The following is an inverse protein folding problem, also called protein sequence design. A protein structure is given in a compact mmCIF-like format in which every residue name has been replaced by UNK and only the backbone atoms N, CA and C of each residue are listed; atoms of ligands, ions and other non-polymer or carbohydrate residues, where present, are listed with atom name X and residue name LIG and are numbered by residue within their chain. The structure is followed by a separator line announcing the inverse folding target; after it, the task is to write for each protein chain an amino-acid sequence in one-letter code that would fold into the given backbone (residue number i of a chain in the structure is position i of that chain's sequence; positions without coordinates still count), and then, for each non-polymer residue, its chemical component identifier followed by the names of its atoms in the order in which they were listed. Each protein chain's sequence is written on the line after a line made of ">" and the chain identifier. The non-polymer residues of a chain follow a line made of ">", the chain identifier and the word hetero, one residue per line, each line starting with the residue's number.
data_IF_241735796023
#
_entry.id   IF_241735796023
#
_cell.length_a   1.000
_cell.length_b   1.000
_cell.length_c   1.000
_cell.angle_alpha   90.00
_cell.angle_beta   90.00
_cell.angle_gamma   90.00
#
_symmetry.space_group_name_H-M   'P 1'
#
loop_
_entity.id
_entity.type
_entity.pdbx_description
1 polymer ?
#
# COMPACT_ATOMS: atom_id res chain seq x y z
N UNK A 1 5.92 -1.75 -1.45
CA UNK A 1 5.40 -1.23 -0.16
C UNK A 1 6.51 0.14 0.80
N UNK A 2 6.24 1.39 0.53
CA UNK A 2 6.58 2.27 1.30
C UNK A 2 7.00 1.87 2.66
N UNK A 3 8.21 2.01 3.23
CA UNK A 3 8.59 1.96 4.44
C UNK A 3 9.62 2.95 5.06
N UNK A 4 9.64 3.46 6.28
CA UNK A 4 10.55 4.38 6.80
C UNK A 4 10.76 3.93 8.35
N UNK A 5 11.95 3.81 8.83
CA UNK A 5 12.39 3.26 9.76
C UNK A 5 12.05 1.97 10.04
N UNK A 6 12.14 1.10 9.81
CA UNK A 6 11.79 0.19 9.70
C UNK A 6 10.07 -0.61 10.16
N UNK A 7 9.06 0.54 9.56
CA UNK A 7 8.02 0.77 9.65
C UNK A 7 7.04 1.09 8.56
N UNK A 8 5.65 0.56 8.32
CA UNK A 8 5.00 1.09 7.07
C UNK A 8 4.84 2.25 6.81
N UNK A 9 5.38 3.21 6.08
CA UNK A 9 4.85 4.45 5.99
C UNK A 9 3.95 5.15 4.97
N UNK A 10 2.71 5.52 5.60
CA UNK A 10 1.30 5.46 5.32
C UNK A 10 1.23 6.70 5.13
N UNK A 11 1.86 7.53 5.23
CA UNK A 11 1.60 9.16 4.77
C UNK A 11 2.31 8.94 3.42
N UNK A 12 3.32 8.25 2.90
CA UNK A 12 3.93 7.92 1.43
C UNK A 12 3.15 7.03 0.83
N UNK A 13 2.47 6.00 1.02
CA UNK A 13 1.71 5.26 0.65
C UNK A 13 0.41 5.92 0.30
N UNK A 14 -0.31 6.55 1.02
CA UNK A 14 -1.45 7.17 0.71
C UNK A 14 -0.62 8.47 -0.84
N UNK A 15 -0.16 8.86 -0.73
CA UNK A 15 0.49 9.66 -1.97
C UNK A 15 0.63 8.82 -3.39
N UNK A 16 1.05 7.48 -3.12
CA UNK A 16 1.47 6.60 -4.01
C UNK A 16 0.07 5.84 -4.39
N UNK A 17 -0.70 6.03 -3.80
CA UNK A 17 -2.27 5.93 -4.19
C UNK A 17 -2.99 6.58 -4.63
N UNK A 18 -3.08 7.77 -4.51
CA UNK A 18 -3.84 9.20 -4.97
C UNK A 18 -2.70 9.21 -6.49
N UNK A 19 -1.87 9.47 -6.56
CA UNK A 19 -0.70 9.65 -7.41
C UNK A 19 -1.30 8.60 -8.91
N UNK A 20 -1.46 7.00 -8.34
CA UNK A 20 -2.31 6.29 -9.59
C UNK A 20 -3.43 6.51 -9.65
N UNK A 21 -4.49 6.88 -8.69
CA UNK A 21 -5.95 6.89 -9.12
C UNK A 21 -6.10 8.58 -10.20
N UNK A 22 -5.13 9.50 -9.68
CA UNK A 22 -5.23 10.83 -10.94
C UNK A 22 -4.38 10.33 -12.10
N UNK A 23 -3.30 9.02 -12.20
CA UNK A 23 -3.37 8.91 -13.68
C UNK A 23 -4.02 7.84 -14.15
N UNK A 24 -5.12 7.46 -13.55
CA UNK A 24 -6.19 6.84 -14.37
C UNK A 24 -6.52 5.14 -14.39
N UNK A 25 -5.57 5.10 -13.29
CA UNK A 25 -5.61 3.20 -13.22
C UNK A 25 -6.84 2.70 -13.03
N UNK A 26 -7.21 1.46 -13.58
CA UNK A 26 -8.64 0.49 -13.13
C UNK A 26 -7.98 0.05 -11.88
N UNK A 27 -7.42 -0.59 -11.63
CA UNK A 27 -7.25 -1.11 -10.38
C UNK A 27 -5.48 -1.16 -9.39
N UNK A 28 -6.07 -1.59 -8.18
CA UNK A 28 -4.51 -1.24 -7.80
C UNK A 28 -4.55 -2.65 -6.98
N UNK A 29 -3.24 -2.98 -6.93
CA UNK A 29 -2.90 -4.80 -6.07
C UNK A 29 -1.52 -4.30 -5.16
N UNK A 30 -2.29 -4.41 -3.80
CA UNK A 30 -1.41 -4.08 -2.88
C UNK A 30 -0.95 -5.30 -2.11
N UNK A 31 0.56 -4.93 -1.54
CA UNK A 31 0.85 -6.49 -1.19
C UNK A 31 1.33 -7.74 -2.03
N UNK A 32 1.55 -7.53 -3.17
CA UNK A 32 2.48 -8.03 -4.65
C UNK A 32 4.04 -8.61 -4.26
N UNK A 33 4.52 -8.93 -4.99
CA UNK A 33 5.41 -9.51 -4.89
C UNK A 33 6.78 -8.13 -5.22
N UNK A 34 6.22 -7.26 -6.04
CA UNK A 34 6.18 -5.60 -5.50
C UNK A 34 6.23 -5.18 -4.67
N UNK A 35 4.52 -5.43 -4.19
CA UNK A 35 4.81 -5.23 -2.73
C UNK A 35 5.43 -5.51 -1.56
N UNK A 36 6.43 -6.28 -1.35
CA UNK A 36 7.17 -7.09 -1.20
C UNK A 36 6.68 -8.23 -0.02
N UNK A 37 5.41 -8.48 -0.12
CA UNK A 37 4.94 -9.70 0.58
C UNK A 37 5.30 -10.49 0.99
N UNK A 38 6.57 -11.40 1.11
CA UNK A 38 7.38 -12.36 1.76
C UNK A 38 7.74 -11.56 2.64
N UNK A 39 8.34 -10.40 2.65
CA UNK A 39 9.06 -9.92 3.84
C UNK A 39 8.03 -9.12 5.09
N UNK A 40 6.52 -9.01 5.04
CA UNK A 40 5.71 -8.30 5.74
C UNK A 40 5.01 -9.37 6.49
N UNK A 41 5.09 -8.85 8.36
CA UNK A 41 4.01 -10.18 8.88
C UNK A 41 2.63 -9.88 8.01
N UNK A 42 1.96 -11.05 9.01
CA UNK A 42 0.72 -11.29 8.50
C UNK A 42 0.18 -10.13 8.98
N UNK A 43 0.12 -8.68 10.17
CA UNK A 43 -0.35 -7.73 10.66
C UNK A 43 -0.04 -6.56 10.00
N UNK A 44 0.64 -6.46 9.53
CA UNK A 44 1.53 -5.40 8.37
C UNK A 44 0.74 -5.76 7.03
N UNK A 45 0.61 -6.59 6.42
CA UNK A 45 -0.14 -7.46 5.38
C UNK A 45 -2.06 -7.06 5.17
N UNK A 46 -2.32 -7.20 6.76
CA UNK A 46 -3.72 -6.93 6.19
C UNK A 46 -3.79 -5.22 6.85
N UNK A 47 -3.09 -5.04 7.55
CA UNK A 47 -3.30 -3.36 7.48
C UNK A 47 -2.47 -2.67 6.25
N UNK A 48 -2.17 -2.72 5.24
CA UNK A 48 -1.68 -2.56 4.64
C UNK A 48 -3.01 -2.22 3.72
N UNK A 49 -3.56 -4.20 3.06
CA UNK A 49 -4.99 -3.93 2.47
C UNK A 49 -5.97 -3.41 3.13
N UNK A 50 -6.32 -3.11 4.01
CA UNK A 50 -7.34 -2.24 4.85
C UNK A 50 -7.30 -0.76 4.77
N UNK A 51 -5.83 -0.15 5.12
CA UNK A 51 -5.58 1.23 4.48
C UNK A 51 -5.84 1.38 2.80
N UNK A 52 -5.46 0.59 1.89
CA UNK A 52 -5.92 0.63 0.42
C UNK A 52 -6.91 0.70 0.30
N UNK A 53 -7.70 -0.14 0.69
CA UNK A 53 -9.36 -0.25 0.49
C UNK A 53 -10.18 1.18 1.42
N UNK A 54 -9.62 1.42 2.13
CA UNK A 54 -10.26 2.83 2.41
C UNK A 54 -9.85 4.01 2.19
N UNK A 55 -8.59 4.17 1.32
CA UNK A 55 -8.19 5.27 0.45
C UNK A 55 -9.13 4.97 -1.04
N UNK A 56 -9.34 3.92 -1.27
CA UNK A 56 -10.31 3.95 -2.67
C UNK A 56 -11.83 3.91 -3.13
N UNK A 57 -12.09 3.58 -1.39
CA UNK A 57 -13.80 3.52 -1.53
C UNK A 57 -14.27 4.88 -1.46
#
# INVERSE_FOLDING_TARGET
>A
TPFRDGHVDYKAFDQIIEHQIVSGIDALVACGTTGESSTLTDLEHREIIAYCVEKVA
#
